data_IF_350177133354
#
_entry.id   IF_350177133354
#
_cell.length_a   1.000
_cell.length_b   1.000
_cell.length_c   1.000
_cell.angle_alpha   90.00
_cell.angle_beta   90.00
_cell.angle_gamma   90.00
#
_symmetry.space_group_name_H-M   'P 1'
#
loop_
_entity.id
_entity.type
_entity.pdbx_description
1 polymer ?
#
# COMPACT_ATOMS: atom_id res chain seq x y z
N UNK A 1 -11.35 19.93 4.15
CA UNK A 1 -9.37 19.95 4.66
C UNK A 1 -8.96 19.27 3.52
N UNK A 2 -8.20 19.67 2.99
CA UNK A 2 -7.10 19.10 1.79
C UNK A 2 -6.16 18.03 2.77
N UNK A 3 -6.19 17.04 3.72
CA UNK A 3 -5.59 16.46 4.66
C UNK A 3 -4.14 15.82 4.00
N UNK A 4 -2.96 16.63 4.33
CA UNK A 4 -1.68 15.77 3.83
C UNK A 4 -1.59 14.77 4.29
N UNK A 5 -1.34 13.83 3.27
CA UNK A 5 -1.30 12.74 3.94
C UNK A 5 0.08 12.24 4.81
N UNK A 6 0.80 12.14 3.91
CA UNK A 6 2.47 12.36 4.38
C UNK A 6 2.62 12.55 6.16
N UNK A 7 2.21 13.82 6.43
CA UNK A 7 1.90 14.55 7.66
C UNK A 7 0.86 14.06 8.79
N UNK A 8 -0.12 13.52 8.44
CA UNK A 8 -1.36 13.12 9.44
C UNK A 8 -1.59 11.93 9.21
N UNK A 9 -1.37 10.89 7.86
CA UNK A 9 -2.06 9.53 8.37
C UNK A 9 -0.82 8.91 8.28
N UNK A 10 0.06 8.65 7.52
CA UNK A 10 0.64 8.06 7.18
C UNK A 10 2.39 8.54 6.69
N UNK A 11 3.19 8.33 7.40
CA UNK A 11 4.37 8.77 6.77
C UNK A 11 5.24 7.77 5.74
N UNK A 12 6.22 9.11 5.17
CA UNK A 12 7.01 8.47 3.70
C UNK A 12 7.76 7.45 4.10
N UNK A 13 8.54 7.19 5.12
CA UNK A 13 9.17 6.14 5.90
C UNK A 13 8.32 5.18 5.97
N UNK A 14 7.08 4.68 6.69
CA UNK A 14 6.12 3.78 6.71
C UNK A 14 6.14 3.16 5.48
N UNK A 15 5.44 3.95 4.38
CA UNK A 15 4.80 3.72 3.39
C UNK A 15 6.19 2.93 2.27
N UNK A 16 7.19 3.73 2.35
CA UNK A 16 8.32 2.84 1.46
C UNK A 16 9.00 1.70 2.09
N UNK A 17 9.15 1.88 3.12
CA UNK A 17 9.93 1.00 3.78
C UNK A 17 9.05 -0.71 4.22
N UNK A 18 7.64 0.00 4.60
CA UNK A 18 6.86 -1.36 4.40
C UNK A 18 6.46 -2.12 3.04
N UNK A 19 6.03 -1.49 1.55
CA UNK A 19 5.75 -1.97 1.16
C UNK A 19 7.00 -2.14 -0.36
N UNK A 20 8.13 -1.69 -0.21
CA UNK A 20 9.89 -2.41 -0.59
C UNK A 20 9.85 -3.94 -0.19
N UNK A 21 9.33 -3.93 1.06
CA UNK A 21 9.46 -5.41 2.14
C UNK A 21 8.59 -6.04 0.81
N UNK A 22 6.73 -6.11 1.18
CA UNK A 22 6.00 -6.56 0.44
C UNK A 22 6.02 -6.80 -0.81
N UNK A 23 7.02 -6.41 -2.09
CA UNK A 23 7.00 -6.24 -3.31
C UNK A 23 8.70 -6.27 -3.57
N UNK A 24 9.39 -6.63 -2.44
CA UNK A 24 10.19 -7.80 -2.71
C UNK A 24 10.90 -8.79 -3.71
N UNK A 25 12.09 -8.52 -4.10
CA UNK A 25 12.19 -9.36 -5.10
C UNK A 25 11.73 -11.42 -4.84
N UNK A 26 11.97 -11.76 -3.79
CA UNK A 26 11.75 -13.01 -2.95
C UNK A 26 9.96 -13.35 -3.20
N UNK A 27 9.34 -12.25 -3.14
CA UNK A 27 7.72 -12.47 -3.26
C UNK A 27 7.24 -12.03 -4.59
N UNK A 28 8.33 -11.84 -5.78
CA UNK A 28 7.34 -11.89 -7.10
C UNK A 28 7.39 -12.89 -7.78
N UNK A 29 7.47 -14.30 -7.26
CA UNK A 29 7.11 -15.27 -8.19
C UNK A 29 5.22 -15.34 -7.97
N UNK A 30 5.01 -14.72 -6.91
CA UNK A 30 3.68 -14.52 -6.66
C UNK A 30 2.83 -13.42 -7.30
N UNK A 31 3.73 -11.99 -7.26
CA UNK A 31 2.47 -11.04 -8.10
C UNK A 31 3.21 -10.54 -9.45
N UNK A 32 4.16 -11.27 -9.91
CA UNK A 32 4.11 -11.10 -11.54
C UNK A 32 3.23 -12.26 -12.32
N UNK A 33 2.66 -12.90 -11.69
CA UNK A 33 1.62 -14.43 -12.78
C UNK A 33 0.28 -13.44 -12.82
N UNK A 34 0.20 -12.80 -11.36
CA UNK A 34 -1.17 -12.01 -11.33
C UNK A 34 -0.95 -10.74 -11.98
N UNK A 35 -0.05 -10.15 -12.42
CA UNK A 35 0.04 -8.82 -13.09
C UNK A 35 -0.13 -9.48 -14.47
N UNK A 36 0.30 -10.53 -15.32
CA UNK A 36 0.52 -10.88 -16.36
C UNK A 36 0.81 -9.74 -17.46
N UNK A 37 1.41 -8.99 -16.89
CA UNK A 37 1.81 -8.42 -18.07
C UNK A 37 3.26 -8.21 -19.39
N UNK A 38 3.39 -7.95 -19.96
CA UNK A 38 4.74 -8.22 -21.45
C UNK A 38 5.79 -7.66 -20.78
N UNK A 39 7.26 -8.31 -20.47
CA UNK A 39 8.29 -7.95 -20.15
C UNK A 39 9.08 -8.14 -21.47
N UNK A 40 8.50 -8.34 -22.65
CA UNK A 40 9.73 -8.27 -23.82
C UNK A 40 9.46 -7.43 -24.91
N UNK A 41 8.11 -6.50 -24.84
CA UNK A 41 7.99 -5.23 -24.89
C UNK A 41 7.61 -4.01 -24.56
N UNK A 42 7.98 -2.60 -25.07
CA UNK A 42 7.77 -1.86 -24.08
C UNK A 42 5.93 -1.25 -24.25
N UNK A 43 5.87 -0.86 -22.88
CA UNK A 43 4.48 -0.70 -22.77
C UNK A 43 4.47 0.85 -21.54
N UNK A 44 3.28 1.37 -21.75
CA UNK A 44 3.59 2.90 -20.57
C UNK A 44 2.54 2.13 -19.44
N UNK A 45 3.28 2.72 -18.18
CA UNK A 45 2.31 2.24 -17.08
C UNK A 45 1.89 3.11 -16.26
N UNK A 46 1.04 3.41 -15.65
CA UNK A 46 0.69 4.47 -14.76
C UNK A 46 0.76 4.06 -13.38
N UNK A 47 1.53 4.47 -12.45
CA UNK A 47 0.86 3.85 -11.10
C UNK A 47 -0.10 4.67 -10.48
N UNK A 48 -1.03 4.88 -9.71
CA UNK A 48 -1.93 5.85 -9.53
C UNK A 48 -2.47 5.89 -7.63
N UNK A 49 -1.59 6.83 -7.30
CA UNK A 49 -1.73 7.07 -5.60
C UNK A 49 -0.06 5.83 -5.63
N UNK A 50 0.80 6.29 -6.22
CA UNK A 50 2.16 6.26 -6.06
C UNK A 50 3.19 5.98 -4.89
N UNK A 51 2.68 6.82 -3.84
CA UNK A 51 3.15 7.30 -2.82
C UNK A 51 4.75 7.67 -2.71
N UNK A 52 5.17 7.49 -2.11
CA UNK A 52 6.93 7.42 -2.00
C UNK A 52 7.81 6.61 -3.37
N UNK A 53 6.70 5.90 -3.88
CA UNK A 53 7.68 5.14 -5.13
C UNK A 53 8.08 4.14 -5.24
N UNK A 54 7.93 2.88 -3.91
CA UNK A 54 8.08 1.74 -3.79
C UNK A 54 7.97 0.62 -4.79
N UNK A 55 6.25 0.84 -5.08
CA UNK A 55 5.61 0.10 -5.81
C UNK A 55 6.61 0.07 -7.39
N UNK A 56 6.08 1.39 -7.53
CA UNK A 56 7.09 1.75 -9.09
C UNK A 56 8.73 1.15 -8.96
N UNK A 57 9.31 1.27 -8.10
CA UNK A 57 10.60 0.97 -8.05
C UNK A 57 10.76 -0.56 -8.26
N UNK A 58 9.98 -1.36 -7.68
CA UNK A 58 10.01 -2.74 -7.69
C UNK A 58 9.60 -3.08 -9.13
N UNK A 59 8.27 -2.39 -9.89
CA UNK A 59 8.13 -2.94 -11.58
C UNK A 59 8.91 -2.40 -11.97
N UNK A 60 9.60 -1.52 -11.99
CA UNK A 60 11.13 -1.02 -12.95
C UNK A 60 12.12 -1.90 -12.99
N UNK A 61 12.49 -3.00 -12.25
CA UNK A 61 13.13 -4.17 -11.91
C UNK A 61 13.20 -5.15 -12.74
N UNK A 62 11.40 -5.36 -12.63
CA UNK A 62 10.91 -6.54 -13.68
C UNK A 62 10.73 -5.62 -14.95
N UNK A 63 10.02 -4.65 -15.39
CA UNK A 63 10.00 -4.19 -16.59
C UNK A 63 10.69 -3.17 -16.94
N UNK A 64 12.03 -3.75 -17.20
CA UNK A 64 13.13 -2.77 -17.85
C UNK A 64 12.75 -1.67 -18.89
N UNK A 65 11.50 -2.35 -20.03
CA UNK A 65 11.29 -1.94 -21.75
C UNK A 65 9.90 -0.88 -21.15
N UNK A 66 9.37 -0.61 -19.44
CA UNK A 66 8.10 -0.23 -19.56
C UNK A 66 8.88 1.56 -19.08
N UNK A 67 8.06 2.20 -19.94
CA UNK A 67 8.00 3.68 -19.26
C UNK A 67 6.59 3.67 -18.39
N UNK A 68 7.25 3.84 -17.24
CA UNK A 68 6.76 4.39 -16.19
C UNK A 68 6.52 5.29 -15.80
N UNK A 69 5.52 5.90 -15.32
CA UNK A 69 4.81 7.26 -14.29
C UNK A 69 4.10 6.84 -13.11
N UNK A 70 4.71 7.76 -12.08
CA UNK A 70 3.97 7.26 -10.83
C UNK A 70 3.27 8.49 -10.65
N UNK A 71 1.85 8.71 -9.83
CA UNK A 71 1.29 10.15 -9.72
C UNK A 71 0.75 9.95 -8.25
N UNK A 72 1.05 10.77 -7.68
CA UNK A 72 0.38 11.18 -6.12
C UNK A 72 -0.57 12.68 -5.74
N UNK A 73 -0.86 12.76 -4.79
CA UNK A 73 -1.57 13.91 -4.62
C UNK A 73 -0.59 14.73 -4.00
N UNK A 74 -0.14 13.95 -3.03
CA UNK A 74 0.84 14.71 -2.26
C UNK A 74 2.55 14.84 -2.51
N UNK A 75 2.59 15.93 -2.59
CA UNK A 75 3.72 16.45 -3.24
C UNK A 75 5.12 16.00 -2.05
N UNK A 76 5.12 15.83 -0.76
CA UNK A 76 6.02 15.20 -0.17
C UNK A 76 6.25 13.95 -0.64
N UNK A 77 5.68 12.74 -0.86
CA UNK A 77 5.78 11.83 -1.41
C UNK A 77 6.27 11.92 -3.03
N UNK A 78 5.43 12.82 -3.59
CA UNK A 78 5.84 12.64 -4.97
C UNK A 78 7.62 13.31 -4.91
N UNK A 79 8.07 14.44 -4.40
CA UNK A 79 9.43 14.74 -3.71
C UNK A 79 10.54 13.68 -3.55
N UNK A 80 9.90 13.07 -2.51
CA UNK A 80 10.61 11.13 -2.00
C UNK A 80 11.08 10.81 -3.36
N UNK A 81 9.84 10.34 -3.82
CA UNK A 81 10.06 9.48 -5.00
C UNK A 81 11.19 9.91 -6.22
N UNK A 82 10.89 10.92 -6.24
CA UNK A 82 11.73 11.55 -7.51
C UNK A 82 12.99 11.74 -7.13
N UNK A 83 13.94 11.87 -5.75
CA UNK A 83 14.94 11.98 -5.10
C UNK A 83 15.23 10.50 -4.94
N UNK A 84 14.47 9.64 -4.67
CA UNK A 84 14.94 8.04 -4.46
C UNK A 84 14.62 6.83 -5.61
N UNK A 85 13.83 7.22 -6.34
CA UNK A 85 13.40 6.19 -7.31
C UNK A 85 13.98 6.52 -9.23
N UNK A 86 14.98 5.97 -9.50
CA UNK A 86 15.56 5.95 -10.76
C UNK A 86 14.67 5.61 -11.57
N UNK A 87 14.57 6.12 -13.01
CA UNK A 87 13.78 5.62 -14.24
C UNK A 87 12.14 5.63 -14.42
N UNK A 88 11.84 5.93 -13.03
CA UNK A 88 10.41 6.43 -13.17
C UNK A 88 9.93 7.78 -13.10
N UNK A 89 9.04 8.83 -13.64
CA UNK A 89 8.58 9.75 -13.80
C UNK A 89 7.27 10.17 -12.88
N UNK A 90 7.63 10.51 -11.77
CA UNK A 90 6.73 10.79 -10.77
C UNK A 90 6.15 12.52 -11.31
N UNK A 91 4.77 12.61 -10.48
CA UNK A 91 3.76 13.61 -10.86
C UNK A 91 3.23 13.94 -9.94
N UNK A 92 2.80 15.09 -9.35
CA UNK A 92 1.59 15.64 -8.49
C UNK A 92 0.54 15.48 -8.88
N UNK A 93 -0.40 14.65 -8.83
CA UNK A 93 -1.63 14.70 -9.13
C UNK A 93 -3.26 14.07 -8.68
N UNK A 94 -4.18 14.59 -9.19
CA UNK A 94 -5.43 13.92 -8.85
C UNK A 94 -6.04 12.56 -9.72
N UNK A 95 -6.14 11.95 -8.98
CA UNK A 95 -6.70 10.40 -9.03
C UNK A 95 -8.08 10.44 -10.24
N UNK A 96 -8.75 11.67 -9.68
CA UNK A 96 -10.06 11.58 -9.78
C UNK A 96 -10.25 12.96 -11.34
N UNK A 97 -9.06 13.23 -11.80
CA UNK A 97 -9.02 14.27 -12.66
C UNK A 97 -7.18 13.95 -13.53
N UNK A 98 -7.22 12.72 -14.04
CA UNK A 98 -5.59 12.62 -14.68
C UNK A 98 -5.50 13.19 -15.63
N UNK A 99 -4.35 14.16 -15.33
CA UNK A 99 -3.45 15.02 -16.73
C UNK A 99 -3.27 13.93 -17.88
N UNK A 100 -3.67 13.08 -18.24
CA UNK A 100 -3.14 12.74 -19.44
C UNK A 100 -4.36 12.36 -20.63
N UNK A 101 -4.02 12.10 -21.54
CA UNK A 101 -5.06 12.15 -23.00
C UNK A 101 -5.80 10.54 -22.75
N UNK A 102 -6.78 10.65 -23.27
CA UNK A 102 -7.64 9.49 -23.43
C UNK A 102 -6.63 8.27 -24.41
N UNK A 103 -6.67 6.75 -23.93
CA UNK A 103 -5.77 6.01 -24.43
C UNK A 103 -4.57 6.09 -24.45
N UNK A 104 -3.58 7.04 -23.19
CA UNK A 104 -2.37 6.89 -23.29
C UNK A 104 -1.84 6.23 -22.62
N UNK A 105 -2.06 4.93 -21.77
CA UNK A 105 -1.73 3.56 -20.91
C UNK A 105 -2.54 2.15 -21.85
N UNK A 106 -1.40 1.58 -21.59
CA UNK A 106 -1.23 0.01 -21.53
C UNK A 106 -1.93 -0.53 -20.07
N UNK A 107 -1.43 0.43 -19.73
CA UNK A 107 -1.48 -0.20 -17.78
C UNK A 107 -1.56 0.52 -17.20
N UNK A 108 -2.93 0.36 -16.23
CA UNK A 108 -2.76 1.57 -14.67
C UNK A 108 -2.98 0.14 -13.79
N UNK A 109 -2.28 0.70 -12.87
CA UNK A 109 -1.93 -0.34 -11.48
C UNK A 109 -1.81 1.26 -10.07
N UNK A 110 -2.92 0.59 -9.17
CA UNK A 110 -2.90 1.09 -7.88
C UNK A 110 -2.57 0.15 -6.54
N UNK A 111 -2.47 0.75 -5.77
CA UNK A 111 -2.20 -0.43 -4.27
C UNK A 111 -2.53 0.99 -2.94
N UNK A 112 -3.70 -0.14 -2.64
CA UNK A 112 -4.22 0.89 -1.24
C UNK A 112 -4.87 2.03 -1.59
N UNK A 113 -5.41 2.49 -2.94
CA UNK A 113 -6.44 3.60 -3.09
C UNK A 113 -7.29 3.71 -3.32
N UNK A 114 -7.54 2.57 -4.15
CA UNK A 114 -9.65 2.29 -4.67
C UNK A 114 -10.58 2.39 -3.00
N UNK A 115 -9.96 2.27 -1.94
CA UNK A 115 -11.06 2.54 -0.59
C UNK A 115 -10.57 3.99 -0.35
N UNK A 116 -10.26 4.69 -0.78
CA UNK A 116 -10.14 6.39 -0.58
C UNK A 116 -11.17 7.22 -1.53
N UNK A 117 -11.28 7.00 -2.54
CA UNK A 117 -11.60 7.64 -3.72
C UNK A 117 -13.14 6.51 -3.87
N UNK A 118 -14.07 7.52 -4.46
CA UNK A 118 -15.95 7.49 -5.08
C UNK A 118 -15.49 6.36 -6.23
N UNK A 119 -16.06 5.27 -6.12
CA UNK A 119 -15.39 4.21 -7.56
C UNK A 119 -15.60 4.82 -8.88
N UNK A 120 -17.19 5.93 -9.24
CA UNK A 120 -16.78 5.93 -10.89
C UNK A 120 -16.12 7.02 -10.93
N UNK A 121 -15.31 8.11 -10.16
CA UNK A 121 -14.29 8.90 -10.53
C UNK A 121 -13.08 7.67 -10.77
N UNK A 122 -12.75 7.07 -9.49
CA UNK A 122 -11.67 6.17 -9.66
C UNK A 122 -11.43 5.47 -10.84
N UNK A 123 -12.79 4.60 -11.08
CA UNK A 123 -12.47 3.66 -12.30
C UNK A 123 -12.70 4.71 -13.64
N UNK A 124 -13.66 5.54 -13.50
CA UNK A 124 -13.80 6.41 -14.83
C UNK A 124 -12.71 6.76 -15.41
N UNK A 125 -11.59 7.63 -14.61
CA UNK A 125 -10.42 8.35 -15.04
C UNK A 125 -8.99 6.88 -15.72
N UNK A 126 -9.34 5.64 -15.14
CA UNK A 126 -8.49 4.45 -14.94
C UNK A 126 -8.99 4.20 -16.79
N UNK A 127 -10.27 3.69 -16.61
CA UNK A 127 -10.49 3.32 -18.17
C UNK A 127 -10.75 4.27 -19.20
N UNK A 128 -10.89 5.84 -18.85
CA UNK A 128 -10.53 6.69 -19.78
C UNK A 128 -8.87 6.77 -20.44
N UNK A 129 -7.51 7.01 -19.32
CA UNK A 129 -6.77 6.72 -19.91
C UNK A 129 -5.85 5.61 -20.86
N UNK A 130 -6.43 4.46 -20.44
CA UNK A 130 -6.27 2.96 -20.67
C UNK A 130 -6.56 2.79 -22.14
N UNK A 131 -6.07 2.39 -23.11
CA UNK A 131 -5.85 1.81 -24.35
C UNK A 131 -6.90 1.14 -24.46
N UNK A 132 -7.77 0.60 -25.45
CA UNK A 132 -8.65 -0.33 -25.63
C UNK A 132 -7.53 -1.63 -25.40
N UNK A 133 -8.48 -2.50 -25.08
CA UNK A 133 -7.56 -3.67 -24.46
C UNK A 133 -7.06 -3.34 -23.29
N UNK A 134 -6.48 -2.13 -22.64
CA UNK A 134 -5.55 -1.73 -21.57
C UNK A 134 -6.01 -2.79 -20.13
N UNK A 135 -5.08 -2.85 -19.35
CA UNK A 135 -5.26 -3.83 -18.37
C UNK A 135 -5.26 -2.97 -16.72
N UNK A 136 -5.98 -2.31 -16.05
CA UNK A 136 -6.50 -2.00 -14.67
C UNK A 136 -5.64 -2.91 -13.38
N UNK A 137 -5.42 -2.78 -12.73
CA UNK A 137 -4.86 -3.48 -11.94
C UNK A 137 -5.18 -2.59 -10.48
N UNK A 138 -5.64 -3.50 -9.85
CA UNK A 138 -5.95 -2.60 -8.46
C UNK A 138 -5.57 -3.61 -7.34
N UNK A 139 -4.80 -3.21 -5.94
CA UNK A 139 -3.93 -3.99 -5.21
C UNK A 139 -4.79 -2.95 -4.12
N UNK A 140 -4.81 -3.99 -3.10
CA UNK A 140 -6.06 -3.86 -2.04
C UNK A 140 -5.37 -4.62 -0.99
N UNK A 141 -4.78 -4.19 0.28
CA UNK A 141 -4.19 -4.49 1.55
C UNK A 141 -5.83 -5.23 2.46
N UNK A 142 -5.72 -6.49 2.92
CA UNK A 142 -6.40 -7.36 3.30
C UNK A 142 -5.66 -7.89 4.79
N UNK A 143 -6.85 -8.08 5.44
CA UNK A 143 -6.15 -8.77 7.15
C UNK A 143 -5.55 -9.40 7.13
N UNK A 144 -4.27 -9.38 7.18
CA UNK A 144 -3.43 -10.07 7.37
C UNK A 144 -3.66 -11.10 8.61
N UNK A 145 -1.90 -11.73 8.68
CA UNK A 145 -1.94 -12.42 10.17
C UNK A 145 -0.94 -11.81 10.90
N UNK A 146 -1.04 -11.80 12.28
CA UNK A 146 0.00 -10.97 13.20
C UNK A 146 -0.23 -11.88 14.26
N UNK A 147 1.10 -12.41 14.39
CA UNK A 147 1.67 -13.36 15.45
C UNK A 147 2.89 -12.27 16.28
N UNK A 148 2.79 -12.16 17.48
CA UNK A 148 3.76 -11.46 18.22
C UNK A 148 3.67 -12.27 19.79
N UNK A 149 4.86 -12.35 20.52
CA UNK A 149 5.01 -12.96 22.06
C UNK A 149 3.88 -12.27 22.74
N UNK A 150 3.71 -12.97 23.29
CA UNK A 150 2.85 -12.44 24.51
C UNK A 150 3.42 -11.75 25.54
N UNK A 151 3.71 -10.54 24.99
CA UNK A 151 4.33 -9.11 25.89
C UNK A 151 3.28 -8.64 26.32
N UNK A 152 2.64 -9.00 27.87
CA UNK A 152 2.09 -8.24 28.37
C UNK A 152 2.12 -6.88 28.13
N UNK A 153 1.13 -6.31 27.13
CA UNK A 153 0.58 -5.20 26.94
C UNK A 153 0.42 -4.55 28.43
N UNK A 154 0.88 -3.12 28.46
CA UNK A 154 0.90 -2.17 29.95
C UNK A 154 -0.37 -2.10 29.94
N UNK A 155 -1.20 -2.25 30.96
CA UNK A 155 -2.93 -1.36 31.06
C UNK A 155 -2.26 -0.42 30.90
N UNK A 156 -1.68 0.95 30.38
CA UNK A 156 -1.71 1.95 29.50
C UNK A 156 -1.94 1.79 28.29
N UNK A 157 -0.86 0.84 28.12
CA UNK A 157 -0.95 0.55 26.51
C UNK A 157 -2.54 -0.12 25.78
N UNK A 158 -2.59 -1.13 26.56
CA UNK A 158 -4.38 -1.19 26.45
C UNK A 158 -4.98 -0.58 25.79
N UNK A 159 -5.66 0.66 27.29
CA UNK A 159 -6.21 1.84 27.51
C UNK A 159 -6.03 2.82 26.17
N UNK A 160 -5.02 3.03 25.83
CA UNK A 160 -4.45 3.88 24.53
C UNK A 160 -4.68 3.08 23.52
N UNK A 161 -4.74 1.92 23.15
CA UNK A 161 -5.21 1.27 21.82
C UNK A 161 -7.16 0.92 21.69
N UNK A 162 -7.61 0.76 22.83
CA UNK A 162 -8.58 0.68 23.11
C UNK A 162 -9.70 2.19 22.80
N UNK A 163 -8.83 3.31 23.13
CA UNK A 163 -9.06 4.47 23.05
C UNK A 163 -9.06 4.97 21.41
N UNK A 164 -8.27 4.42 20.83
CA UNK A 164 -7.94 4.38 18.94
C UNK A 164 -8.62 3.44 18.63
N UNK A 165 -9.59 2.56 18.84
CA UNK A 165 -10.33 1.42 18.16
C UNK A 165 -11.63 2.36 18.33
N UNK A 166 -11.61 2.89 19.56
CA UNK A 166 -13.49 3.39 20.15
C UNK A 166 -13.59 4.58 18.78
N UNK A 167 -12.68 5.33 18.52
CA UNK A 167 -12.53 6.41 17.67
C UNK A 167 -12.42 6.42 16.56
N UNK A 168 -12.19 4.82 16.12
CA UNK A 168 -11.64 4.64 14.48
C UNK A 168 -12.50 5.53 13.37
N UNK A 169 -13.91 5.51 13.64
CA UNK A 169 -14.49 6.65 12.66
C UNK A 169 -14.19 7.89 12.32
N UNK A 170 -12.89 8.42 13.29
CA UNK A 170 -12.85 10.04 12.75
C UNK A 170 -11.76 9.66 11.65
N UNK A 171 -11.26 8.26 11.39
CA UNK A 171 -10.21 8.47 10.31
C UNK A 171 -11.04 8.89 8.62
N UNK A 172 -12.48 8.25 8.94
CA UNK A 172 -13.03 8.76 7.64
C UNK A 172 -12.92 10.08 7.39
N UNK A 173 -13.26 11.07 8.55
CA UNK A 173 -13.12 12.33 8.15
C UNK A 173 -12.15 12.91 7.64
N UNK A 174 -10.85 12.80 7.81
CA UNK A 174 -9.30 12.33 7.01
C UNK A 174 -9.70 11.95 5.19
N UNK A 175 -10.47 11.38 5.27
CA UNK A 175 -10.48 10.76 3.64
C UNK A 175 -10.23 9.85 3.97
N UNK A 176 -9.98 8.84 4.63
CA UNK A 176 -9.51 7.29 4.75
C UNK A 176 -10.56 6.81 4.74
N UNK A 177 -10.06 5.27 4.01
CA UNK A 177 -11.52 4.15 3.76
C UNK A 177 -12.64 5.03 3.73
N UNK A 178 -12.85 5.80 3.16
CA UNK A 178 -14.56 6.61 2.75
C UNK A 178 -15.09 5.54 1.78
N UNK A 179 -14.86 4.63 0.88
CA UNK A 179 -15.09 3.53 -0.10
C UNK A 179 -14.79 2.29 0.55
N UNK A 180 -14.74 2.01 1.34
CA UNK A 180 -14.64 0.72 1.60
C UNK A 180 -15.24 -0.95 1.00
N UNK A 181 -14.56 -1.46 0.14
CA UNK A 181 -14.99 -2.67 -0.33
C UNK A 181 -14.67 -3.87 -0.03
N UNK A 182 -15.44 -5.01 -0.01
CA UNK A 182 -14.81 -6.45 0.03
C UNK A 182 -14.54 -7.05 -1.08
N UNK A 183 -13.89 -8.10 -0.62
CA UNK A 183 -13.58 -9.55 -1.65
C UNK A 183 -14.47 -9.31 -2.87
N UNK A 184 -15.71 -9.61 -2.62
CA UNK A 184 -16.60 -9.84 -3.20
C UNK A 184 -17.15 -8.74 -3.88
N UNK A 185 -17.71 -7.41 -2.86
CA UNK A 185 -17.95 -6.28 -4.12
C UNK A 185 -16.89 -5.75 -4.87
N UNK A 186 -15.24 -5.82 -4.39
CA UNK A 186 -14.02 -5.11 -5.76
C UNK A 186 -14.34 -5.58 -7.05
N UNK A 187 -14.59 -7.10 -7.23
CA UNK A 187 -14.81 -7.23 -9.37
C UNK A 187 -15.63 -7.04 -9.77
N UNK A 188 -17.19 -6.83 -8.56
CA UNK A 188 -18.61 -6.48 -8.98
C UNK A 188 -18.55 -4.67 -9.55
N UNK A 189 -17.59 -4.10 -8.55
CA UNK A 189 -17.65 -2.47 -8.51
C UNK A 189 -16.62 -2.77 -10.06
N UNK A 190 -15.94 -3.33 -10.36
CA UNK A 190 -15.02 -3.21 -11.17
C UNK A 190 -15.80 -3.27 -12.70
N UNK A 191 -16.36 -4.72 -12.73
CA UNK A 191 -17.07 -4.80 -13.98
C UNK A 191 -18.41 -3.85 -14.55
N UNK A 192 -18.89 -3.05 -13.57
CA UNK A 192 -20.28 -2.03 -13.64
C UNK A 192 -19.28 -0.70 -14.09
N UNK A 193 -17.80 -0.55 -14.13
CA UNK A 193 -17.44 0.50 -14.12
C UNK A 193 -16.65 0.05 -15.72
N UNK A 194 -16.88 -0.74 -16.49
CA UNK A 194 -16.74 -1.26 -18.01
C UNK A 194 -15.29 -1.87 -17.58
N UNK A 195 -14.99 -2.82 -17.34
CA UNK A 195 -13.97 -4.06 -17.24
C UNK A 195 -14.60 -5.33 -17.48
N UNK A 196 -13.75 -5.78 -17.86
CA UNK A 196 -14.35 -7.45 -18.41
C UNK A 196 -13.00 -8.23 -17.98
N UNK A 197 -13.17 -9.64 -18.11
CA UNK A 197 -11.92 -10.77 -18.12
C UNK A 197 -11.21 -10.42 -16.88
N UNK A 198 -12.18 -10.09 -15.67
CA UNK A 198 -11.72 -9.62 -14.52
C UNK A 198 -11.09 -11.78 -14.32
N UNK A 199 -10.13 -10.95 -13.36
CA UNK A 199 -9.21 -12.02 -12.30
C UNK A 199 -8.90 -12.02 -11.08
N UNK A 200 -8.91 -12.55 -10.27
CA UNK A 200 -8.07 -12.04 -8.40
C UNK A 200 -7.48 -13.23 -7.91
N UNK A 201 -6.38 -12.95 -7.55
CA UNK A 201 -5.62 -13.44 -6.97
C UNK A 201 -4.79 -13.26 -5.56
N UNK A 202 -3.92 -13.43 -4.64
CA UNK A 202 -3.15 -12.80 -3.96
C UNK A 202 -1.84 -12.85 -3.12
N UNK A 203 -1.09 -11.81 -3.16
CA UNK A 203 0.31 -11.80 -2.73
C UNK A 203 0.30 -11.84 -1.18
N UNK A 204 1.13 -12.81 -0.79
CA UNK A 204 0.76 -13.58 0.75
C UNK A 204 2.82 -13.09 0.97
N UNK A 205 2.74 -11.92 1.72
CA UNK A 205 4.34 -11.36 2.33
C UNK A 205 4.41 -12.07 3.14
N UNK A 206 5.00 -13.41 3.81
CA UNK A 206 5.41 -13.44 4.46
C UNK A 206 6.54 -12.61 5.78
N UNK A 207 6.71 -11.75 6.41
CA UNK A 207 7.69 -11.26 6.86
C UNK A 207 8.30 -11.26 8.53
N UNK A 208 8.26 -12.56 8.81
CA UNK A 208 9.16 -13.11 9.58
C UNK A 208 10.40 -13.46 9.61
N UNK A 209 11.28 -12.60 10.92
CA UNK A 209 12.25 -12.37 10.71
C UNK A 209 13.60 -12.82 11.06
N UNK A 210 12.69 -14.53 11.81
CA UNK A 210 13.57 -15.61 12.49
C UNK A 210 13.56 -16.57 11.28
N UNK A 211 12.89 -16.60 10.55
CA UNK A 211 12.93 -17.76 9.81
C UNK A 211 14.38 -17.50 8.76
N UNK A 212 15.30 -18.86 8.62
CA UNK A 212 16.38 -18.75 8.12
C UNK A 212 16.64 -18.50 6.29
N UNK A 213 15.36 -18.45 5.98
CA UNK A 213 15.06 -18.45 4.30
C UNK A 213 15.60 -16.97 3.82
N UNK A 214 15.28 -15.76 4.80
CA UNK A 214 15.56 -14.24 4.93
C UNK A 214 17.18 -14.28 5.20
N UNK A 215 17.69 -13.42 3.83
CA UNK A 215 19.12 -12.97 4.15
C UNK A 215 19.03 -11.67 5.87
N UNK A 216 20.16 -11.86 6.58
CA UNK A 216 20.13 -10.55 7.56
C UNK A 216 19.24 -9.21 7.87
N UNK A 217 20.20 -8.65 6.82
CA UNK A 217 19.49 -7.49 6.12
C UNK A 217 18.10 -7.23 5.93
N UNK A 218 17.44 -8.23 5.38
CA UNK A 218 16.33 -8.54 5.26
C UNK A 218 15.39 -8.66 6.36
N UNK A 219 15.32 -9.66 7.32
CA UNK A 219 14.96 -9.81 9.07
C UNK A 219 15.34 -8.72 9.68
N UNK A 220 16.26 -7.67 9.45
CA UNK A 220 16.72 -6.06 9.91
C UNK A 220 15.91 -5.21 9.75
N UNK A 221 15.22 -5.11 7.93
CA UNK A 221 14.72 -4.67 7.40
C UNK A 221 12.78 -4.52 7.89
N UNK A 222 12.41 -5.91 8.02
CA UNK A 222 11.20 -6.40 9.17
C UNK A 222 11.63 -6.10 10.34
N UNK A 223 12.15 -5.99 11.29
CA UNK A 223 11.91 -5.36 12.43
C UNK A 223 11.94 -3.95 12.17
N UNK A 224 12.71 -3.32 11.71
CA UNK A 224 12.81 -1.85 11.94
C UNK A 224 11.41 -0.90 10.80
N UNK A 225 11.15 -1.80 9.66
CA UNK A 225 9.74 -1.54 9.09
C UNK A 225 8.91 -2.02 10.01
N UNK A 226 8.78 -2.47 11.30
CA UNK A 226 7.03 -2.60 12.22
C UNK A 226 7.68 -1.47 13.21
N UNK A 227 8.96 -1.27 13.54
CA UNK A 227 9.43 -0.26 14.27
C UNK A 227 8.50 1.14 13.99
N UNK A 228 8.74 1.72 12.48
CA UNK A 228 8.51 2.53 11.97
C UNK A 228 7.20 2.57 11.70
N UNK A 229 6.36 1.94 11.54
CA UNK A 229 5.02 1.51 11.21
C UNK A 229 4.14 1.73 12.93
N UNK A 230 4.85 1.01 13.74
CA UNK A 230 4.21 1.80 15.16
C UNK A 230 4.81 2.90 15.73
N UNK A 231 5.15 3.46 15.67
CA UNK A 231 5.93 4.90 15.84
C UNK A 231 5.06 5.84 14.89
N UNK A 232 4.43 5.86 13.76
CA UNK A 232 3.91 6.20 13.13
C UNK A 232 2.55 6.17 13.48
N UNK A 233 1.80 5.27 13.43
CA UNK A 233 0.66 4.89 13.62
C UNK A 233 0.57 5.95 15.77
N UNK A 234 1.02 5.98 16.27
CA UNK A 234 1.25 6.21 17.46
C UNK A 234 1.59 8.04 17.18
N UNK A 235 2.46 8.72 16.29
CA UNK A 235 1.91 9.90 16.06
C UNK A 235 0.78 10.36 15.62
N UNK A 236 0.22 9.45 14.71
CA UNK A 236 -0.38 10.12 13.79
C UNK A 236 -2.03 10.11 14.73
N UNK A 237 -2.10 9.25 15.56
CA UNK A 237 -3.60 9.69 16.96
C UNK A 237 -3.65 10.88 17.27
N UNK A 238 -2.25 11.88 17.39
CA UNK A 238 -1.96 13.04 17.72
C UNK A 238 -3.09 14.05 16.74
N UNK A 239 -2.85 13.88 15.58
CA UNK A 239 -3.61 14.80 14.81
C UNK A 239 -5.35 14.15 14.22
N UNK A 240 -5.42 12.96 14.20
CA UNK A 240 -6.62 12.14 13.82
C UNK A 240 -7.75 12.79 15.47
N UNK A 241 -7.06 12.50 16.46
CA UNK A 241 -7.58 11.96 17.56
C UNK A 241 -7.25 12.95 18.62
N UNK A 242 -7.52 14.07 18.24
CA UNK A 242 -6.69 15.44 19.74
C UNK A 242 -7.04 15.78 20.94
N UNK A 243 -8.40 15.38 20.81
CA UNK A 243 -9.64 15.30 21.57
C UNK A 243 -9.46 14.53 22.99
N UNK A 244 -9.09 12.97 22.19
CA UNK A 244 -8.78 11.67 22.91
C UNK A 244 -7.81 11.13 23.52
N UNK A 245 -6.45 11.70 23.01
CA UNK A 245 -5.46 11.54 22.80
C UNK A 245 -4.42 12.85 22.92
N UNK A 246 -3.62 12.57 24.37
CA UNK A 246 -2.86 14.16 24.94
C UNK A 246 -1.37 13.62 24.05
N UNK A 247 -0.41 14.84 24.28
CA UNK A 247 0.89 14.44 23.84
C UNK A 247 1.83 14.02 24.73
N UNK A 248 1.14 13.73 26.16
CA UNK A 248 1.91 13.33 27.06
C UNK A 248 1.77 11.45 26.55
N UNK A 249 0.34 11.10 26.54
CA UNK A 249 0.34 10.14 26.10
C UNK A 249 1.02 9.41 25.14
N UNK A 250 0.86 10.10 23.95
CA UNK A 250 1.74 9.63 22.75
C UNK A 250 3.13 9.76 23.01
N UNK A 251 3.67 10.59 23.96
CA UNK A 251 5.08 10.54 24.68
C UNK A 251 5.48 9.20 24.77
N UNK A 252 4.64 8.58 25.96
CA UNK A 252 4.95 7.33 26.99
C UNK A 252 4.87 6.42 26.08
N UNK A 253 3.94 6.00 24.90
CA UNK A 253 3.76 5.41 24.05
C UNK A 253 5.00 4.71 23.34
N UNK A 254 5.54 6.12 22.73
CA UNK A 254 6.78 6.30 21.53
C UNK A 254 8.01 5.07 22.31
N UNK A 255 7.88 5.95 23.54
CA UNK A 255 8.74 5.21 24.86
C UNK A 255 9.15 3.82 24.89
N UNK A 256 7.62 3.35 25.30
CA UNK A 256 7.13 1.86 25.43
C UNK A 256 7.51 1.07 24.06
N UNK A 257 7.01 1.58 22.87
CA UNK A 257 7.37 1.12 21.83
C UNK A 257 8.74 1.03 21.14
N UNK A 258 9.20 2.35 21.37
CA UNK A 258 11.19 1.96 20.78
C UNK A 258 11.42 1.06 22.14
N UNK A 259 11.63 0.93 23.27
CA UNK A 259 12.26 -0.20 24.38
C UNK A 259 11.51 -1.90 24.22
N UNK A 260 10.50 -1.72 23.10
CA UNK A 260 10.05 -2.99 23.12
C UNK A 260 10.63 -3.54 21.76
N UNK A 261 10.62 -2.20 20.55
CA UNK A 261 11.73 -2.50 19.17
C UNK A 261 12.99 -3.10 19.73
N UNK A 262 13.76 -2.43 20.74
CA UNK A 262 15.36 -2.07 20.92
C UNK A 262 15.23 -3.95 21.48
N UNK A 263 14.59 -4.09 22.51
CA UNK A 263 14.38 -5.29 22.86
C UNK A 263 14.78 -6.28 22.01
N UNK A 264 13.70 -6.41 21.31
CA UNK A 264 13.54 -7.21 20.20
C UNK A 264 14.70 -7.62 18.70
N UNK A 265 15.03 -6.12 19.04
CA UNK A 265 16.31 -6.56 17.75
C UNK A 265 17.44 -6.64 18.58
N UNK A 266 17.56 -6.73 19.89
CA UNK A 266 19.04 -7.07 20.68
C UNK A 266 18.60 -9.02 20.65
N UNK A 267 17.48 -9.28 21.30
CA UNK A 267 17.39 -10.65 20.68
C UNK A 267 17.55 -11.30 19.16
N UNK A 268 17.08 -10.72 18.29
CA UNK A 268 17.05 -11.03 17.20
C UNK A 268 19.00 -11.40 16.95
N UNK A 269 20.17 -9.98 17.24
CA UNK A 269 21.52 -10.14 17.15
C UNK A 269 22.41 -10.78 17.90
N UNK A 270 21.82 -11.17 19.14
CA UNK A 270 22.15 -12.33 20.00
C UNK A 270 21.89 -13.36 19.49
N UNK A 271 20.93 -14.09 18.10
CA UNK A 271 20.82 -15.24 18.15
C UNK A 271 19.81 -15.87 18.55
N UNK A 272 18.89 -15.15 19.38
CA UNK A 272 17.33 -15.68 20.76
C UNK A 272 16.34 -15.82 19.37
N UNK A 273 15.78 -16.51 19.03
CA UNK A 273 14.18 -16.40 18.51
C UNK A 273 13.48 -16.37 19.09
N UNK A 274 12.25 -16.06 18.31
CA UNK A 274 10.97 -15.60 18.57
C UNK A 274 9.89 -16.00 17.80
N UNK A 275 10.28 -16.10 16.40
CA UNK A 275 9.37 -16.96 15.16
C UNK A 275 7.79 -15.35 15.24
N UNK A 276 8.01 -14.25 16.16
CA UNK A 276 7.04 -13.14 15.95
C UNK A 276 6.77 -12.64 14.39
N UNK A 277 5.57 -13.13 13.71
CA UNK A 277 5.11 -12.96 12.17
C UNK A 277 4.43 -11.75 12.18
N UNK A 278 4.54 -11.10 11.02
CA UNK A 278 3.61 -10.16 10.35
C UNK A 278 3.21 -10.68 8.74
N UNK A 279 2.10 -11.65 8.44
CA UNK A 279 1.43 -11.74 6.66
C UNK A 279 1.08 -10.66 6.55
N UNK A 280 1.76 -10.12 5.98
CA UNK A 280 0.51 -9.47 4.77
C UNK A 280 0.16 -10.06 3.33
N UNK A 281 -1.33 -9.41 3.44
CA UNK A 281 -2.28 -10.14 2.20
C UNK A 281 -2.36 -9.11 1.77
N UNK A 282 -2.25 -9.17 -0.09
CA UNK A 282 -2.71 -7.86 -0.70
C UNK A 282 -3.63 -8.97 -1.97
N UNK A 283 -4.93 -8.65 -1.91
CA UNK A 283 -6.01 -8.80 -3.29
C UNK A 283 -5.37 -7.72 -4.18
N UNK A 284 -4.99 -9.04 -5.04
CA UNK A 284 -4.67 -8.28 -6.66
C UNK A 284 -6.05 -8.41 -7.71
N UNK A 285 -6.61 -7.64 -8.36
CA UNK A 285 -7.49 -7.43 -9.04
C UNK A 285 -7.23 -6.91 -10.47
N UNK A 286 -7.63 -7.95 -11.35
CA UNK A 286 -6.97 -7.33 -12.80
C UNK A 286 -8.38 -7.71 -13.85
N UNK A 287 -8.48 -6.15 -14.19
CA UNK A 287 -9.45 -5.98 -15.47
C UNK A 287 -9.11 -5.70 -16.46
N UNK A 288 -9.29 -5.89 -17.95
CA UNK A 288 -9.37 -5.54 -18.82
C UNK A 288 -10.32 -4.76 -19.30
N UNK A 289 -10.00 -3.25 -19.85
CA UNK A 289 -10.87 -2.00 -20.52
C UNK A 289 -11.49 -3.01 -21.39
N UNK A 290 -13.02 -2.83 -21.53
CA UNK A 290 -13.72 -3.72 -22.45
C UNK A 290 -13.92 -2.30 -23.39
N UNK A 291 -13.88 -3.67 -24.65
CA UNK A 291 -14.42 -2.46 -26.03
C UNK A 291 -15.54 -2.13 -26.63
N UNK A 292 -15.46 -1.15 -26.95
CA UNK A 292 -16.87 -0.46 -27.22
C UNK A 292 -17.56 -1.20 -28.00
N UNK A 293 -17.13 -2.54 -28.94
CA UNK A 293 -18.02 -3.46 -29.76
C UNK A 293 -18.40 -4.69 -29.56
N UNK A 294 -18.10 -4.85 -27.93
CA UNK A 294 -18.08 -5.88 -27.26
C UNK A 294 -19.55 -6.15 -27.23
N UNK A 295 -20.34 -6.90 -28.31
CA UNK A 295 -21.87 -7.42 -28.12
C UNK A 295 -21.69 -8.71 -27.06
N UNK A 296 -22.54 -8.50 -26.25
CA UNK A 296 -22.51 -10.06 -25.32
C UNK A 296 -22.33 -11.41 -26.26
N UNK A 297 -21.73 -12.41 -25.17
CA UNK A 297 -21.80 -13.57 -25.75
C UNK A 297 -22.72 -14.32 -25.76
N UNK A 298 -23.20 -14.50 -26.73
CA UNK A 298 -24.43 -15.76 -26.86
C UNK A 298 -24.32 -16.67 -25.99
#
# INVERSE_FOLDING_TARGET
MNTVWSDHIQGIDTLFTSRTLRFADCFSPQYLPLFALPDDKPIRILEIGCGPGALAAALRRHYPLAEMIGLDRDSAFVEYARANVSGVTFLEGDATALPFPDGSFDVTISNTVAEHIEPSAFYGEQRRVLKEGGVCLVLSSRKGIRAMPEEQATAFETEFWDTVQKHDNTMKEHGVCQYPQSEMQMPVTMTEHGFDHITSGYIVADLTPDDPKYPPEMARAMLQSRRIDELDAIASTRHTMPEHISEEQVKEMTALANARHDNRLALYERGEKVWDTSVSIIMVLRGVKATENGGAPC
#
